data_IF_374164125029
#
_entry.id   IF_374164125029
#
_cell.length_a   1.000
_cell.length_b   1.000
_cell.length_c   1.000
_cell.angle_alpha   90.00
_cell.angle_beta   90.00
_cell.angle_gamma   90.00
#
_symmetry.space_group_name_H-M   'P 1'
#
loop_
_entity.id
_entity.type
_entity.pdbx_description
1 polymer ?
#
# COMPACT_ATOMS: atom_id res chain seq x y z
N UNK A 1 -47.55 -19.04 27.80
CA UNK A 1 -46.06 -18.88 28.24
C UNK A 1 -44.54 -19.31 27.58
N UNK A 2 -44.78 -19.11 26.41
CA UNK A 2 -44.11 -20.43 25.40
C UNK A 2 -43.12 -19.34 24.16
N UNK A 3 -43.33 -18.13 24.15
CA UNK A 3 -42.62 -17.07 23.27
C UNK A 3 -41.50 -16.61 23.52
N UNK A 4 -40.99 -16.43 24.75
CA UNK A 4 -39.60 -16.01 25.01
C UNK A 4 -38.84 -17.38 25.16
N UNK A 5 -38.50 -18.05 24.95
CA UNK A 5 -37.50 -19.28 24.99
C UNK A 5 -36.45 -19.46 23.56
N UNK A 6 -37.71 -19.52 22.39
CA UNK A 6 -36.90 -19.26 21.00
C UNK A 6 -35.99 -17.89 20.25
N UNK A 7 -36.66 -16.73 21.11
CA UNK A 7 -35.29 -15.25 21.09
C UNK A 7 -34.27 -15.68 21.35
N UNK A 8 -34.29 -16.26 22.74
CA UNK A 8 -32.93 -16.17 23.17
C UNK A 8 -31.98 -17.07 22.70
N UNK A 9 -32.43 -17.98 22.47
CA UNK A 9 -31.44 -19.59 21.38
C UNK A 9 -31.01 -19.01 20.42
N UNK A 10 -31.63 -17.80 19.75
CA UNK A 10 -31.44 -17.41 18.19
C UNK A 10 -30.47 -16.40 18.52
N UNK A 11 -30.79 -16.03 19.54
CA UNK A 11 -29.28 -14.54 20.02
C UNK A 11 -28.45 -15.05 20.20
N UNK A 12 -28.26 -16.25 21.03
CA UNK A 12 -27.11 -16.47 21.37
C UNK A 12 -26.43 -17.56 19.87
N UNK A 13 -27.21 -17.92 19.33
CA UNK A 13 -27.03 -18.76 17.92
C UNK A 13 -26.28 -17.55 17.15
N UNK A 14 -27.11 -16.42 16.67
CA UNK A 14 -25.81 -15.08 16.06
C UNK A 14 -25.17 -14.67 16.75
N UNK A 15 -24.89 -14.48 18.01
CA UNK A 15 -23.94 -14.25 18.84
C UNK A 15 -22.52 -15.44 18.72
N UNK A 16 -22.69 -16.64 18.41
CA UNK A 16 -21.68 -17.52 18.30
C UNK A 16 -20.93 -17.51 16.81
N UNK A 17 -22.03 -17.17 15.74
CA UNK A 17 -21.74 -17.07 14.50
C UNK A 17 -20.76 -16.06 13.92
N UNK A 18 -21.02 -14.65 14.85
CA UNK A 18 -20.29 -13.52 14.26
C UNK A 18 -18.91 -13.59 15.16
N UNK A 19 -19.26 -14.60 16.22
CA UNK A 19 -17.71 -14.14 16.81
C UNK A 19 -16.94 -15.55 16.51
N UNK A 20 -17.20 -16.81 15.56
CA UNK A 20 -17.01 -17.55 15.07
C UNK A 20 -16.27 -16.91 13.52
N UNK A 21 -16.89 -16.50 13.18
CA UNK A 21 -16.98 -15.20 12.07
C UNK A 21 -15.40 -14.60 12.53
N UNK A 22 -15.27 -13.30 13.18
CA UNK A 22 -14.48 -12.65 13.84
C UNK A 22 -13.13 -13.74 13.36
N UNK A 23 -13.26 -14.76 14.20
CA UNK A 23 -11.79 -15.25 14.81
C UNK A 23 -11.48 -16.25 13.68
N UNK A 24 -12.39 -16.31 13.00
CA UNK A 24 -11.65 -17.26 11.63
C UNK A 24 -10.52 -15.96 10.38
N UNK A 25 -12.06 -14.72 10.92
CA UNK A 25 -11.68 -13.87 9.87
C UNK A 25 -10.23 -13.14 10.03
N UNK A 26 -9.91 -13.10 11.93
CA UNK A 26 -8.58 -12.54 12.72
C UNK A 26 -7.42 -13.94 12.21
N UNK A 27 -7.82 -15.23 12.28
CA UNK A 27 -6.81 -15.78 11.75
C UNK A 27 -6.80 -16.09 10.21
N UNK A 28 -7.02 -16.04 9.91
CA UNK A 28 -7.29 -15.49 7.92
C UNK A 28 -6.08 -14.24 7.74
N UNK A 29 -6.28 -13.48 8.32
CA UNK A 29 -5.34 -12.07 8.19
C UNK A 29 -3.83 -12.46 8.76
N UNK A 30 -3.70 -13.11 10.19
CA UNK A 30 -2.56 -13.07 10.46
C UNK A 30 -2.17 -14.39 10.01
N UNK A 31 -2.71 -15.29 9.30
CA UNK A 31 -2.12 -16.32 8.37
C UNK A 31 -1.36 -15.77 7.31
N UNK A 32 -2.00 -14.97 6.70
CA UNK A 32 -1.80 -14.26 4.90
C UNK A 32 -0.34 -12.81 5.32
N UNK A 33 -0.58 -12.67 6.89
CA UNK A 33 0.83 -11.76 7.02
C UNK A 33 1.82 -12.53 6.93
N UNK A 34 1.17 -14.08 7.83
CA UNK A 34 3.19 -14.51 7.75
C UNK A 34 3.33 -14.84 6.32
N UNK A 35 2.37 -15.81 5.58
CA UNK A 35 2.80 -16.43 4.19
C UNK A 35 3.08 -14.86 3.35
N UNK A 36 2.98 -13.72 3.15
CA UNK A 36 3.60 -12.69 2.73
C UNK A 36 4.97 -12.90 3.22
N UNK A 37 5.35 -12.59 4.56
CA UNK A 37 6.63 -12.16 5.31
C UNK A 37 7.62 -13.44 4.87
N UNK A 38 6.88 -14.40 4.72
CA UNK A 38 8.07 -15.58 4.44
C UNK A 38 8.31 -15.92 3.50
N UNK A 39 7.03 -15.33 1.76
CA UNK A 39 7.64 -15.30 1.01
C UNK A 39 8.62 -13.96 0.39
N UNK A 40 8.77 -13.02 1.01
CA UNK A 40 9.59 -11.86 1.04
C UNK A 40 10.84 -12.46 1.51
N UNK A 41 10.75 -13.13 2.78
CA UNK A 41 12.14 -13.78 3.23
C UNK A 41 12.78 -14.40 2.60
N UNK A 42 12.77 -14.94 2.25
CA UNK A 42 12.80 -16.34 1.19
C UNK A 42 13.84 -15.68 -0.04
N UNK A 43 12.85 -14.78 -0.87
CA UNK A 43 13.56 -14.00 -1.89
C UNK A 43 14.35 -12.85 -1.43
N UNK A 44 14.82 -12.74 -0.35
CA UNK A 44 15.51 -11.57 0.01
C UNK A 44 17.14 -11.95 0.82
N UNK A 45 16.63 -13.67 1.26
CA UNK A 45 17.63 -14.54 2.21
C UNK A 45 17.87 -15.38 0.83
N UNK A 46 19.44 -15.30 0.33
CA UNK A 46 20.13 -16.05 -0.05
C UNK A 46 20.08 -17.20 0.99
N UNK A 47 20.61 -18.78 0.95
CA UNK A 47 20.22 -19.84 1.29
C UNK A 47 21.21 -19.80 2.30
N UNK A 48 22.30 -19.26 2.15
CA UNK A 48 23.24 -18.72 2.93
C UNK A 48 23.62 -17.77 4.88
N UNK A 49 22.48 -16.99 4.71
CA UNK A 49 22.58 -15.76 6.32
C UNK A 49 21.27 -15.35 5.80
N UNK A 50 20.98 -16.15 7.43
CA UNK A 50 19.69 -15.57 8.35
C UNK A 50 19.09 -14.49 8.84
N UNK A 51 20.43 -13.37 8.35
CA UNK A 51 20.31 -12.05 8.99
C UNK A 51 19.97 -11.03 8.32
N UNK A 52 19.37 -11.48 6.48
CA UNK A 52 19.18 -10.79 5.69
C UNK A 52 18.27 -9.61 5.58
N UNK A 53 17.20 -10.57 5.69
CA UNK A 53 15.37 -9.46 5.96
C UNK A 53 15.76 -8.54 6.92
N UNK A 54 16.10 -8.67 7.94
CA UNK A 54 16.01 -7.39 8.81
C UNK A 54 17.03 -6.72 8.80
N UNK A 55 18.04 -6.81 7.58
CA UNK A 55 18.49 -5.05 7.53
C UNK A 55 18.00 -4.56 6.05
N UNK A 56 17.04 -5.33 5.27
CA UNK A 56 16.20 -4.82 4.21
C UNK A 56 15.08 -4.71 5.01
N UNK A 57 14.59 -5.11 6.06
CA UNK A 57 13.29 -4.29 6.63
C UNK A 57 13.44 -4.79 7.87
N UNK A 58 13.56 -4.11 9.09
CA UNK A 58 13.32 -4.16 10.59
C UNK A 58 12.46 -4.76 11.35
N UNK A 59 11.48 -5.30 10.79
CA UNK A 59 9.91 -5.80 11.08
C UNK A 59 9.67 -5.97 12.45
N UNK A 60 10.50 -6.59 12.60
CA UNK A 60 10.39 -6.85 14.14
C UNK A 60 10.98 -6.23 15.68
N UNK A 61 12.09 -4.93 14.94
CA UNK A 61 12.24 -4.01 15.76
C UNK A 61 11.70 -2.85 15.68
N UNK A 62 11.14 -2.49 14.88
CA UNK A 62 10.46 -1.40 13.97
C UNK A 62 9.06 -1.19 13.95
N UNK A 63 8.27 -0.64 14.66
CA UNK A 63 6.91 -0.92 13.86
C UNK A 63 6.73 -0.03 12.99
N UNK A 64 7.10 1.51 12.95
CA UNK A 64 7.09 1.60 11.66
C UNK A 64 7.58 1.12 10.33
N UNK A 65 8.51 0.15 10.26
CA UNK A 65 8.76 -0.86 9.19
C UNK A 65 7.62 -1.85 9.21
N UNK A 66 7.66 -2.17 10.22
CA UNK A 66 6.23 -3.07 9.87
C UNK A 66 4.92 -2.69 9.48
N UNK A 67 5.11 -1.48 9.81
CA UNK A 67 3.56 -1.30 9.28
C UNK A 67 3.69 -0.94 7.88
N UNK A 68 4.58 -0.05 7.49
CA UNK A 68 5.10 0.53 6.35
C UNK A 68 5.65 -1.02 4.86
N UNK A 69 5.51 -2.16 5.66
CA UNK A 69 6.06 -3.30 4.69
C UNK A 69 4.57 -3.63 4.73
N UNK A 70 3.76 -3.93 5.42
CA UNK A 70 2.11 -4.71 5.37
C UNK A 70 1.61 -4.13 4.78
N UNK A 71 1.60 -2.75 4.60
CA UNK A 71 1.06 -1.71 4.03
C UNK A 71 0.92 -1.76 2.79
N UNK A 72 2.42 -1.29 2.05
CA UNK A 72 2.82 -0.79 0.91
C UNK A 72 4.34 -1.82 0.17
N UNK A 73 4.54 -3.07 1.01
CA UNK A 73 5.46 -4.25 0.77
C UNK A 73 4.86 -5.34 -0.26
N UNK A 74 3.88 -4.90 -0.73
CA UNK A 74 3.24 -6.09 -1.67
C UNK A 74 4.12 -6.32 -2.88
N UNK A 75 5.10 -5.12 -3.35
CA UNK A 75 5.61 -5.10 -4.51
C UNK A 75 6.91 -5.87 -4.82
N UNK A 76 7.74 -6.37 -3.30
CA UNK A 76 8.66 -7.34 -3.03
C UNK A 76 7.86 -8.66 -3.36
N UNK A 77 6.68 -8.82 -4.04
CA UNK A 77 6.58 -10.10 -4.30
C UNK A 77 6.37 -9.93 -5.56
N UNK A 78 7.11 -8.90 -6.41
CA UNK A 78 6.89 -8.95 -8.24
C UNK A 78 7.75 -9.91 -8.85
N UNK A 79 7.44 -10.19 -9.89
CA UNK A 79 8.22 -10.85 -10.72
C UNK A 79 9.89 -10.83 -10.67
N UNK A 80 10.29 -11.79 -11.31
CA UNK A 80 12.01 -11.20 -11.54
C UNK A 80 12.63 -10.38 -11.88
N UNK A 81 11.36 -10.12 -13.28
CA UNK A 81 11.96 -8.93 -13.95
C UNK A 81 12.01 -7.29 -13.45
N UNK A 82 11.41 -7.10 -12.44
CA UNK A 82 11.22 -6.58 -11.87
C UNK A 82 12.55 -5.89 -10.95
N UNK A 83 13.19 -4.72 -11.07
CA UNK A 83 14.19 -4.25 -10.29
C UNK A 83 13.98 -3.87 -8.92
N UNK A 84 13.76 -4.51 -7.79
CA UNK A 84 13.31 -4.00 -6.34
C UNK A 84 14.52 -3.45 -5.58
N UNK A 85 14.06 -2.13 -4.55
CA UNK A 85 15.23 -1.70 -3.53
C UNK A 85 15.56 -2.34 -2.58
N UNK A 86 16.99 -2.71 -2.12
CA UNK A 86 17.08 -3.01 -1.32
C UNK A 86 16.93 -3.07 0.49
N UNK A 87 16.34 -1.87 0.41
CA UNK A 87 15.53 -1.98 1.25
C UNK A 87 14.29 -1.49 1.38
N UNK A 88 13.14 -1.60 2.54
CA UNK A 88 11.49 -1.84 2.49
C UNK A 88 11.38 -0.23 2.43
N UNK A 89 12.31 0.43 2.42
CA UNK A 89 12.16 2.16 2.14
C UNK A 89 13.20 2.99 1.95
N UNK A 90 12.59 3.86 1.24
CA UNK A 90 14.07 4.70 0.76
C UNK A 90 14.18 6.09 2.25
N UNK A 91 15.62 6.18 2.75
CA UNK A 91 15.84 7.20 3.55
C UNK A 91 15.97 8.85 2.94
N UNK A 92 16.00 8.74 1.95
CA UNK A 92 16.31 10.24 1.80
C UNK A 92 16.04 9.97 -0.23
N UNK A 93 15.94 11.60 -0.54
CA UNK A 93 16.14 11.49 -1.97
C UNK A 93 17.47 10.77 -2.62
N UNK A 94 18.80 10.81 -1.89
CA UNK A 94 19.91 11.04 -2.49
C UNK A 94 19.88 8.62 -2.39
N UNK A 95 19.44 8.16 -1.45
CA UNK A 95 19.24 6.75 -1.62
C UNK A 95 18.00 6.38 -2.92
N UNK A 96 16.85 7.55 -3.27
CA UNK A 96 15.96 7.42 -4.18
C UNK A 96 16.52 7.37 -5.36
N UNK A 97 17.32 8.29 -5.46
CA UNK A 97 18.39 8.66 -7.07
C UNK A 97 19.31 7.31 -7.36
N UNK A 98 19.74 7.13 -6.44
CA UNK A 98 21.08 5.54 -6.55
C UNK A 98 20.62 4.50 -6.75
N UNK A 99 19.27 4.33 -6.30
CA UNK A 99 18.00 2.86 -6.88
C UNK A 99 17.70 3.14 -8.48
N UNK A 100 16.93 4.20 -8.66
CA UNK A 100 16.19 4.63 -9.62
C UNK A 100 17.48 4.52 -10.70
N UNK A 101 18.29 5.32 -10.61
CA UNK A 101 19.60 5.21 -11.76
C UNK A 101 20.24 4.03 -11.94
N UNK A 102 19.68 2.70 -11.70
CA UNK A 102 20.11 1.36 -11.74
C UNK A 102 18.76 0.71 -12.74
N UNK A 103 17.66 1.23 -12.67
CA UNK A 103 16.19 0.89 -13.62
C UNK A 103 16.90 0.79 -15.05
N UNK A 104 16.43 -0.08 -15.16
CA UNK A 104 15.99 0.09 -17.15
C UNK A 104 14.64 0.66 -16.98
N UNK A 105 14.40 1.78 -17.32
CA UNK A 105 12.91 2.63 -17.55
C UNK A 105 12.73 2.94 -19.04
N UNK A 106 11.45 2.96 -19.43
CA UNK A 106 10.77 3.72 -20.47
C UNK A 106 10.01 4.40 -20.40
N UNK A 107 9.46 5.52 -21.30
CA UNK A 107 8.05 6.15 -20.65
C UNK A 107 7.12 6.07 -22.08
N UNK A 108 6.00 6.72 -22.32
CA UNK A 108 5.13 6.91 -23.28
C UNK A 108 4.29 8.26 -22.77
N UNK A 109 3.35 8.62 -23.82
CA UNK A 109 2.68 9.88 -23.81
C UNK A 109 1.12 9.40 -23.34
N UNK A 110 0.43 9.58 -22.34
CA UNK A 110 -0.84 9.83 -22.14
C UNK A 110 -1.53 10.67 -21.99
N UNK A 111 -2.24 11.28 -22.57
CA UNK A 111 -3.30 12.59 -21.96
C UNK A 111 -2.32 13.97 -22.26
N UNK A 112 -0.91 13.93 -22.88
CA UNK A 112 -0.04 14.91 -23.02
C UNK A 112 1.09 15.18 -21.83
N UNK A 113 0.86 13.74 -20.97
CA UNK A 113 1.54 13.60 -19.71
C UNK A 113 2.32 12.83 -20.05
N UNK A 114 3.84 12.60 -19.81
CA UNK A 114 5.05 11.94 -20.00
C UNK A 114 4.76 10.84 -18.70
N UNK A 115 4.12 9.34 -19.21
CA UNK A 115 4.49 8.38 -17.81
C UNK A 115 5.88 7.38 -17.93
N UNK A 116 6.18 7.55 -16.92
CA UNK A 116 7.86 6.51 -16.74
C UNK A 116 7.66 5.82 -16.10
N UNK A 117 7.83 4.25 -16.34
CA UNK A 117 8.29 3.15 -15.80
C UNK A 117 9.39 2.39 -16.09
N UNK A 118 9.63 0.84 -14.95
CA UNK A 118 10.58 0.20 -15.28
C UNK A 118 10.29 -0.55 -16.63
N UNK A 119 10.86 -0.75 -17.18
CA UNK A 119 10.72 -1.37 -18.95
C UNK A 119 9.50 -2.56 -19.02
N UNK A 120 9.53 -3.71 -17.77
CA UNK A 120 8.64 -4.66 -17.98
C UNK A 120 7.25 -4.03 -17.44
N UNK A 121 7.21 -3.42 -16.63
CA UNK A 121 6.07 -2.27 -15.82
C UNK A 121 5.47 -1.51 -17.31
N UNK A 122 5.83 -1.28 -18.36
CA UNK A 122 5.83 0.07 -19.01
C UNK A 122 5.24 -1.20 -20.07
N UNK A 123 6.02 -2.23 -20.47
CA UNK A 123 5.63 -2.97 -22.12
C UNK A 123 4.13 -3.40 -21.63
N UNK A 124 3.93 -4.04 -20.33
CA UNK A 124 2.72 -4.69 -19.35
C UNK A 124 1.70 -3.11 -19.86
N UNK A 125 2.03 -1.86 -19.18
CA UNK A 125 1.14 -0.83 -19.13
C UNK A 125 0.26 -0.70 -20.24
N UNK A 126 1.24 -0.72 -21.73
CA UNK A 126 0.88 -0.70 -22.92
C UNK A 126 -0.25 -1.63 -23.58
N UNK A 127 -0.09 -3.14 -23.16
CA UNK A 127 -1.09 -3.67 -22.81
C UNK A 127 -2.41 -3.09 -22.91
N UNK A 128 -2.11 -3.17 -21.66
CA UNK A 128 -3.48 -2.13 -20.92
C UNK A 128 -4.47 -0.98 -21.65
N UNK A 129 -3.67 -0.09 -22.16
CA UNK A 129 -4.41 1.03 -22.65
C UNK A 129 -4.57 0.35 -24.33
N UNK A 130 -3.78 -0.27 -24.85
CA UNK A 130 -4.17 -1.32 -26.06
C UNK A 130 -5.82 -2.02 -25.84
N UNK A 131 -5.53 -2.77 -24.89
CA UNK A 131 -7.39 -3.53 -25.00
C UNK A 131 -8.29 -2.69 -23.90
N UNK A 132 -8.28 -1.17 -23.17
CA UNK A 132 -8.52 -0.90 -23.20
C UNK A 132 -9.35 0.54 -23.99
N UNK A 133 -8.41 0.44 -25.41
CA UNK A 133 -9.08 1.48 -26.47
C UNK A 133 -9.86 0.38 -26.93
N UNK A 134 -9.18 -0.90 -27.39
CA UNK A 134 -9.85 -1.72 -28.17
C UNK A 134 -11.65 -1.47 -27.46
N UNK A 135 -12.19 -1.79 -25.93
CA UNK A 135 -12.84 -1.71 -25.88
C UNK A 135 -13.60 0.25 -25.43
N UNK A 136 -13.31 0.96 -25.62
CA UNK A 136 -13.65 2.15 -25.74
C UNK A 136 -13.39 2.59 -24.65
N UNK A 137 -12.81 2.20 -23.57
CA UNK A 137 -12.28 2.47 -21.96
C UNK A 137 -11.38 3.58 -21.61
N UNK A 138 -11.42 4.66 -21.40
CA UNK A 138 -10.58 5.57 -21.42
C UNK A 138 -9.95 5.44 -19.75
N UNK A 139 -8.58 5.54 -20.12
CA UNK A 139 -7.53 5.62 -19.16
C UNK A 139 -6.71 6.78 -18.96
N UNK A 140 -7.01 7.76 -17.94
CA UNK A 140 -6.50 8.57 -17.35
C UNK A 140 -5.02 8.91 -16.54
N UNK A 141 -4.28 9.25 -16.73
CA UNK A 141 -3.47 9.39 -14.93
C UNK A 141 -3.74 10.80 -14.30
N UNK A 142 -3.83 10.00 -13.11
CA UNK A 142 -4.25 11.03 -11.80
C UNK A 142 -2.99 11.96 -11.51
N UNK A 143 -3.47 13.25 -11.27
CA UNK A 143 -2.45 14.51 -10.90
C UNK A 143 -0.90 14.46 -11.69
N UNK A 144 -1.33 13.70 -13.09
CA UNK A 144 -0.31 14.45 -14.12
C UNK A 144 1.08 13.23 -13.86
N UNK A 145 1.87 13.67 -14.37
CA UNK A 145 3.13 12.65 -14.54
C UNK A 145 3.30 11.82 -12.94
N UNK A 146 3.29 12.16 -11.82
CA UNK A 146 3.79 12.20 -10.55
C UNK A 146 2.53 11.04 -10.34
N UNK A 147 1.17 10.11 -11.34
CA UNK A 147 0.50 9.00 -11.28
C UNK A 147 1.67 8.06 -11.49
N UNK A 148 2.41 7.78 -11.85
CA UNK A 148 3.46 6.57 -12.11
C UNK A 148 4.88 7.12 -11.60
N UNK A 149 5.61 8.10 -11.93
CA UNK A 149 6.66 8.75 -11.42
C UNK A 149 6.88 8.96 -10.15
N UNK A 150 7.38 9.40 -8.92
CA UNK A 150 7.68 10.10 -7.62
C UNK A 150 8.91 10.40 -7.43
N UNK A 151 9.52 11.53 -7.33
CA UNK A 151 10.51 12.05 -6.74
C UNK A 151 10.33 11.62 -4.88
N UNK A 152 10.89 11.87 -4.17
CA UNK A 152 11.13 11.44 -2.64
C UNK A 152 10.65 13.10 -1.98
N UNK A 153 11.03 14.01 -2.86
CA UNK A 153 10.03 15.46 -2.56
C UNK A 153 8.76 15.14 -2.64
N UNK A 154 8.28 14.96 -3.94
CA UNK A 154 6.82 14.38 -4.17
C UNK A 154 6.21 13.77 -3.38
N UNK A 155 6.81 12.30 -2.79
CA UNK A 155 6.37 11.58 -1.50
C UNK A 155 5.95 12.50 -0.39
N UNK A 156 7.17 13.48 -0.14
CA UNK A 156 7.16 14.07 1.51
C UNK A 156 6.05 15.48 0.98
N UNK A 157 5.73 15.73 0.14
CA UNK A 157 4.32 17.03 -0.22
C UNK A 157 3.24 16.20 -0.15
N UNK A 158 3.02 15.16 -0.72
CA UNK A 158 1.66 14.70 -0.85
C UNK A 158 1.44 14.13 0.36
N UNK A 159 2.31 13.43 1.21
CA UNK A 159 2.38 13.31 2.77
C UNK A 159 1.55 14.34 3.81
N UNK A 160 2.58 15.12 3.50
CA UNK A 160 2.72 16.26 4.30
C UNK A 160 0.65 16.85 4.04
N UNK A 161 0.59 16.88 2.69
CA UNK A 161 -0.87 17.95 2.41
C UNK A 161 -1.90 16.94 2.94
N UNK A 162 -1.97 15.66 3.44
CA UNK A 162 -2.36 14.73 4.50
C UNK A 162 -2.65 14.73 5.65
N UNK A 163 -0.90 15.04 6.24
CA UNK A 163 -0.88 14.81 8.02
C UNK A 163 -1.21 16.21 8.22
N UNK A 164 -0.82 17.18 8.06
CA UNK A 164 -0.76 18.48 8.61
C UNK A 164 -2.29 18.33 8.97
N UNK A 165 -3.33 18.52 7.43
CA UNK A 165 -4.76 19.12 8.32
C UNK A 165 -5.38 17.92 9.16
N UNK A 166 -4.93 16.54 9.18
CA UNK A 166 -5.09 15.67 10.08
C UNK A 166 -4.97 15.81 11.45
N UNK A 167 -3.35 16.41 11.70
CA UNK A 167 -2.91 16.96 12.91
C UNK A 167 -3.96 18.18 13.47
N UNK A 168 -3.86 19.30 12.32
CA UNK A 168 -4.53 19.83 13.08
C UNK A 168 -5.87 19.88 13.84
N UNK A 169 -6.84 18.91 12.94
CA UNK A 169 -8.35 18.73 13.06
C UNK A 169 -8.30 17.72 14.03
N UNK A 170 -7.22 16.48 14.24
CA UNK A 170 -7.81 16.01 15.54
C UNK A 170 -7.27 17.20 17.45
N UNK A 171 -6.20 18.05 17.03
CA UNK A 171 -5.79 18.89 17.76
C UNK A 171 -6.98 19.36 18.26
N UNK A 172 -7.57 20.34 17.14
CA UNK A 172 -8.72 20.78 17.57
C UNK A 172 -9.85 20.45 18.05
N UNK A 173 -9.88 18.84 18.01
CA UNK A 173 -11.04 18.27 18.68
C UNK A 173 -10.41 18.01 20.02
N UNK A 174 -9.12 17.86 20.62
CA UNK A 174 -8.76 17.41 21.75
C UNK A 174 -8.54 16.31 22.00
N UNK A 175 -8.26 15.85 20.64
CA UNK A 175 -8.21 14.11 20.71
C UNK A 175 -6.79 13.88 20.93
N UNK A 176 -5.69 14.85 20.23
CA UNK A 176 -4.34 14.80 20.54
C UNK A 176 -3.94 16.30 21.39
N UNK A 177 -3.07 15.66 22.54
CA UNK A 177 -2.44 16.82 23.27
C UNK A 177 -1.45 17.41 22.11
N UNK A 178 -1.02 18.54 23.26
CA UNK A 178 -0.94 19.90 22.26
C UNK A 178 0.32 19.81 22.39
N UNK A 179 1.16 19.02 23.45
CA UNK A 179 2.85 19.13 23.43
C UNK A 179 2.98 17.69 22.62
N UNK A 180 1.85 16.80 22.00
CA UNK A 180 1.95 16.04 20.89
C UNK A 180 2.41 16.60 19.76
N UNK A 181 1.31 17.77 19.44
CA UNK A 181 1.69 18.41 18.31
C UNK A 181 2.38 19.07 18.35
N UNK A 182 3.02 19.50 19.35
CA UNK A 182 4.62 20.51 19.14
C UNK A 182 5.67 19.74 18.71
N UNK A 183 5.81 18.46 19.37
CA UNK A 183 7.24 17.79 18.99
C UNK A 183 7.07 16.95 17.53
N UNK A 184 5.79 16.86 16.83
CA UNK A 184 5.69 16.58 15.62
C UNK A 184 6.57 17.32 14.41
N UNK A 185 6.68 18.51 15.09
CA UNK A 185 7.30 19.33 13.62
C UNK A 185 9.19 19.33 13.70
N UNK A 186 9.47 18.65 14.89
CA UNK A 186 11.02 18.17 15.15
C UNK A 186 11.25 16.60 14.99
N UNK A 187 10.19 15.88 15.22
CA UNK A 187 10.15 14.38 15.39
C UNK A 187 10.63 13.73 14.16
N UNK A 188 11.73 12.82 14.12
CA UNK A 188 12.06 11.84 12.61
C UNK A 188 10.75 11.39 12.45
N UNK A 189 10.75 11.35 10.76
CA UNK A 189 9.59 10.45 9.96
C UNK A 189 9.66 8.85 10.46
N UNK A 190 10.27 8.23 11.23
CA UNK A 190 9.69 6.94 11.52
C UNK A 190 8.93 7.01 13.07
N UNK A 191 9.13 7.91 13.87
CA UNK A 191 8.42 8.48 14.68
C UNK A 191 7.34 8.85 14.57
N UNK A 192 7.22 9.79 14.29
CA UNK A 192 6.35 10.48 13.43
C UNK A 192 4.87 9.24 12.85
N UNK A 193 5.74 8.71 12.17
CA UNK A 193 4.39 7.28 11.96
C UNK A 193 4.25 6.45 13.04
N UNK A 194 5.01 6.42 13.85
CA UNK A 194 4.56 5.61 15.15
C UNK A 194 3.51 5.81 15.98
N UNK A 195 3.83 7.30 16.11
CA UNK A 195 2.57 7.62 16.92
C UNK A 195 1.62 7.71 16.08
N UNK A 196 1.24 7.97 14.92
CA UNK A 196 0.21 8.07 14.17
C UNK A 196 -0.23 6.17 14.13
N UNK A 197 0.30 5.53 14.65
CA UNK A 197 0.17 3.74 14.59
C UNK A 197 -0.57 4.02 15.93
N UNK A 198 0.19 4.42 16.99
CA UNK A 198 -0.28 4.44 19.02
C UNK A 198 -1.80 5.37 18.75
N UNK A 199 -1.96 6.53 18.02
CA UNK A 199 -3.26 7.37 18.00
C UNK A 199 -4.61 5.85 17.40
N UNK A 200 -4.18 5.89 16.67
CA UNK A 200 -4.98 4.47 15.67
C UNK A 200 -5.21 3.36 16.28
N UNK A 201 -4.22 2.88 16.94
CA UNK A 201 -4.55 1.49 17.94
C UNK A 201 -5.24 2.19 18.91
N UNK A 202 -5.34 3.13 19.40
CA UNK A 202 -6.30 4.11 20.71
C UNK A 202 -7.17 4.26 20.08
N UNK A 203 -7.96 3.70 18.55
CA UNK A 203 -8.99 4.03 18.02
C UNK A 203 -9.57 5.43 17.24
N UNK A 204 -8.51 6.09 17.34
CA UNK A 204 -8.45 7.49 16.41
C UNK A 204 -7.64 7.33 14.93
N UNK A 205 -8.80 7.22 14.17
CA UNK A 205 -8.55 6.99 12.40
C UNK A 205 -8.06 8.13 12.06
N UNK A 206 -6.53 8.20 11.94
CA UNK A 206 -5.62 9.51 11.85
C UNK A 206 -5.82 10.12 10.52
N UNK A 207 -7.12 10.93 9.78
CA UNK A 207 -7.38 11.45 8.59
C UNK A 207 -8.10 12.85 8.82
N UNK A 208 -8.71 13.21 7.92
CA UNK A 208 -9.40 14.25 7.56
C UNK A 208 -10.88 14.21 7.97
N UNK A 209 -11.99 14.21 9.05
CA UNK A 209 -13.10 13.78 9.09
C UNK A 209 -13.36 12.39 9.09
N UNK A 210 -12.74 11.67 10.35
CA UNK A 210 -12.76 10.62 11.46
C UNK A 210 -13.23 9.30 10.30
N UNK A 211 -13.00 9.01 9.03
CA UNK A 211 -13.69 7.45 7.85
C UNK A 211 -12.59 6.91 7.65
N UNK A 212 -11.11 7.56 7.57
CA UNK A 212 -9.60 6.84 6.79
C UNK A 212 -8.42 6.48 7.98
N UNK A 213 -8.14 6.14 7.93
CA UNK A 213 -6.57 5.97 8.32
C UNK A 213 -5.81 7.15 7.21
N UNK A 214 -5.07 7.65 7.80
CA UNK A 214 -3.82 8.41 6.85
C UNK A 214 -3.31 7.52 5.68
N UNK A 215 -2.61 6.07 6.50
CA UNK A 215 -2.69 5.29 5.58
C UNK A 215 -3.25 4.26 4.62
N UNK A 216 -4.12 4.55 4.57
CA UNK A 216 -5.42 4.74 3.49
C UNK A 216 -5.57 5.40 2.15
N UNK A 217 -4.54 7.25 2.08
CA UNK A 217 -4.84 7.97 1.67
C UNK A 217 -3.42 8.24 0.63
N UNK A 218 -2.09 8.14 1.42
CA UNK A 218 -1.21 8.09 1.27
C UNK A 218 -0.02 7.24 1.97
N UNK A 219 1.35 7.11 1.26
CA UNK A 219 2.09 6.08 1.82
C UNK A 219 2.89 7.23 2.89
N UNK A 220 3.65 7.09 3.58
CA UNK A 220 4.94 8.19 4.41
C UNK A 220 6.14 7.82 3.37
N UNK A 221 6.37 9.64 3.14
CA UNK A 221 7.68 9.49 2.38
C UNK A 221 8.31 8.38 2.42
N UNK A 222 8.92 7.95 1.79
CA UNK A 222 10.29 7.08 1.05
C UNK A 222 9.66 5.15 1.06
N UNK A 223 8.24 5.97 0.73
CA UNK A 223 7.45 3.99 1.12
C UNK A 223 6.64 3.92 0.18
N UNK A 224 6.34 4.80 -1.05
CA UNK A 224 4.99 4.68 -1.87
C UNK A 224 6.07 4.08 -3.14
N UNK A 225 5.84 3.03 -3.68
CA UNK A 225 5.49 1.68 -5.03
C UNK A 225 5.71 2.72 -6.10
N UNK A 226 5.27 4.18 -6.09
CA UNK A 226 5.73 4.82 -7.35
C UNK A 226 7.06 5.26 -7.59
N UNK A 227 7.50 5.46 -6.20
CA UNK A 227 9.28 5.64 -5.77
C UNK A 227 10.45 4.35 -6.39
N UNK A 228 9.53 3.16 -6.89
CA UNK A 228 10.11 1.85 -7.63
C UNK A 228 9.70 2.00 -9.26
N UNK A 229 8.78 2.74 -9.77
CA UNK A 229 8.54 3.08 -10.91
C UNK A 229 7.68 1.70 -11.66
N UNK A 230 6.71 1.35 -10.45
CA UNK A 230 5.91 0.21 -11.00
C UNK A 230 4.80 0.25 -10.45
N UNK A 231 4.22 1.60 -10.09
CA UNK A 231 2.64 2.21 -9.76
C UNK A 231 2.34 2.79 -10.70
N UNK A 232 1.00 3.18 -11.01
CA UNK A 232 -0.04 4.15 -11.80
C UNK A 232 -0.98 4.30 -11.22
N UNK A 233 -1.84 5.37 -10.81
CA UNK A 233 -2.73 5.83 -10.47
C UNK A 233 -3.55 6.23 -11.54
N UNK A 234 -4.85 6.22 -11.81
CA UNK A 234 -5.62 6.18 -12.64
C UNK A 234 -6.95 7.30 -12.20
N UNK A 235 -6.85 8.41 -12.88
CA UNK A 235 -8.00 9.56 -12.44
C UNK A 235 -9.51 8.74 -12.85
N UNK A 236 -10.14 9.53 -12.37
CA UNK A 236 -11.63 9.26 -12.05
C UNK A 236 -12.18 7.65 -11.69
N UNK A 237 -13.25 7.12 -11.78
CA UNK A 237 -13.93 6.12 -11.55
C UNK A 237 -13.04 4.86 -12.27
N UNK A 238 -12.28 3.75 -11.26
CA UNK A 238 -12.09 3.08 -11.38
C UNK A 238 -13.37 1.49 -11.58
N UNK A 239 -13.70 1.13 -12.37
CA UNK A 239 -14.79 0.08 -12.94
C UNK A 239 -14.36 -1.37 -13.02
N UNK A 240 -15.08 -2.25 -12.58
CA UNK A 240 -14.52 -3.80 -12.53
C UNK A 240 -14.04 -3.81 -14.11
N UNK A 241 -14.57 -3.51 -14.91
CA UNK A 241 -13.83 -3.73 -16.17
C UNK A 241 -12.15 -3.33 -16.25
N UNK A 242 -12.16 -2.22 -15.97
CA UNK A 242 -10.99 -1.32 -15.89
C UNK A 242 -9.68 -2.25 -15.12
N UNK A 243 -10.26 -2.34 -13.88
CA UNK A 243 -9.51 -3.57 -12.91
C UNK A 243 -9.43 -4.60 -13.36
N UNK A 244 -10.22 -5.30 -14.19
CA UNK A 244 -9.77 -6.93 -14.92
C UNK A 244 -8.92 -6.20 -15.68
N UNK A 245 -8.69 -5.48 -16.49
CA UNK A 245 -8.15 -4.83 -17.68
C UNK A 245 -6.44 -5.03 -17.19
N UNK A 246 -6.05 -4.56 -16.06
CA UNK A 246 -5.17 -4.33 -14.90
C UNK A 246 -4.64 -5.59 -14.76
N UNK A 247 -5.24 -6.61 -13.68
CA UNK A 247 -5.63 -7.68 -13.47
C UNK A 247 -5.26 -8.97 -14.42
N UNK A 248 -5.30 -8.94 -15.47
CA UNK A 248 -5.07 -9.55 -16.90
C UNK A 248 -3.92 -9.33 -17.46
N UNK A 249 -3.10 -8.20 -17.33
CA UNK A 249 -1.60 -7.73 -17.28
C UNK A 249 -0.68 -7.51 -15.82
N UNK A 250 -1.30 -8.20 -15.20
CA UNK A 250 -0.44 -8.57 -13.97
C UNK A 250 -0.06 -6.93 -12.86
N UNK A 251 -0.92 -5.95 -13.04
CA UNK A 251 -1.54 -4.85 -12.61
C UNK A 251 -2.04 -4.87 -11.17
N UNK A 252 -2.31 -5.00 -9.77
CA UNK A 252 -2.99 -5.03 -8.91
C UNK A 252 -3.47 -4.32 -7.79
N UNK A 253 -4.52 -3.84 -7.74
CA UNK A 253 -4.79 -3.24 -6.40
C UNK A 253 -4.37 -3.30 -5.07
N UNK A 254 -3.01 -3.07 -5.07
CA UNK A 254 -2.32 -3.70 -3.21
C UNK A 254 -2.15 -2.74 -2.60
N UNK A 255 -2.56 -1.36 -2.38
CA UNK A 255 -3.22 -0.56 -1.16
C UNK A 255 -4.61 -0.72 -0.51
N UNK A 256 -5.02 -1.25 0.59
CA UNK A 256 -6.16 -1.28 1.00
C UNK A 256 -6.45 0.53 1.00
N UNK A 257 -8.06 0.52 0.71
CA UNK A 257 -8.61 1.66 0.61
C UNK A 257 -7.76 2.63 -0.27
N UNK A 258 -7.33 2.49 -1.32
CA UNK A 258 -7.05 3.10 -2.48
C UNK A 258 -7.23 2.21 -3.74
N UNK A 259 -8.38 2.53 -4.54
CA UNK A 259 -9.12 1.98 -5.12
C UNK A 259 -8.26 2.60 -6.96
N UNK A 260 -7.65 3.71 -6.92
CA UNK A 260 -7.57 4.05 -8.04
C UNK A 260 -6.01 3.50 -8.46
N UNK A 261 -5.27 3.04 -7.36
CA UNK A 261 -3.70 2.92 -7.17
C UNK A 261 -3.76 1.55 -7.34
N UNK A 262 -2.75 1.30 -8.86
CA UNK A 262 -2.12 -0.48 -9.09
C UNK A 262 -0.68 -0.26 -9.48
N UNK A 263 -0.15 -1.47 -8.74
CA UNK A 263 1.13 -1.98 -8.46
C UNK A 263 1.06 -3.25 -9.68
N UNK A 264 2.45 -2.93 -10.51
CA UNK A 264 2.75 -4.17 -11.36
C UNK A 264 3.61 -5.09 -11.17
N UNK A 265 3.21 -6.22 -10.95
CA UNK A 265 3.80 -7.27 -9.68
C UNK A 265 4.16 -8.34 -10.72
N UNK A 266 3.91 -8.22 -12.50
CA UNK A 266 4.14 -9.27 -13.34
C UNK A 266 3.82 -10.66 -13.20
N UNK A 267 2.73 -10.50 -12.57
CA UNK A 267 2.41 -12.74 -12.23
C UNK A 267 0.77 -12.31 -12.42
N UNK A 268 1.03 -13.38 -12.83
CA UNK A 268 -1.01 -13.71 -12.44
C UNK A 268 -2.12 -14.10 -11.64
N UNK A 269 -2.49 -13.62 -11.83
CA UNK A 269 -3.60 -13.21 -10.14
C UNK A 269 -3.53 -14.26 -9.42
N UNK A 270 -4.19 -15.62 -10.14
CA UNK A 270 -4.17 -16.91 -9.41
C UNK A 270 -2.55 -17.57 -8.27
N UNK A 271 -1.67 -16.83 -8.61
CA UNK A 271 -0.05 -16.84 -7.92
C UNK A 271 -0.18 -15.89 -6.37
N UNK A 272 -0.92 -14.98 -6.87
CA UNK A 272 -1.22 -13.82 -5.31
C UNK A 272 -1.53 -14.87 -4.26
N UNK A 273 -1.89 -15.78 -3.73
CA UNK A 273 -2.30 -16.53 -2.50
C UNK A 273 -0.74 -17.46 -2.55
N UNK A 274 0.12 -18.01 -3.22
CA UNK A 274 1.14 -18.58 -2.41
C UNK A 274 2.14 -17.50 -2.85
N UNK A 275 2.03 -16.27 -2.89
CA UNK A 275 3.24 -14.73 -2.49
C UNK A 275 2.66 -14.21 -1.06
N UNK A 276 1.60 -14.83 -0.70
CA UNK A 276 1.04 -14.20 0.61
C UNK A 276 -0.07 -12.93 0.13
N UNK A 277 -0.44 -12.67 -0.78
CA UNK A 277 -1.57 -11.62 -1.01
C UNK A 277 -2.91 -12.14 -0.96
N UNK A 278 -3.91 -11.48 -1.04
CA UNK A 278 -5.16 -11.80 -1.35
C UNK A 278 -5.19 -11.64 -2.60
N UNK A 279 -6.25 -12.57 -3.28
CA UNK A 279 -6.97 -12.55 -4.71
C UNK A 279 -7.98 -11.52 -4.32
N UNK A 280 -7.99 -10.67 -5.27
CA UNK A 280 -8.63 -9.31 -4.99
C UNK A 280 -9.81 -9.28 -6.05
#
# INVERSE_FOLDING_TARGET
MTLRMNDFAARIGLLLIILVAAVVGLRSQQSQGSAFLDFVSRRVEPASSKHTFGKFCPVDQSRFARKIFIEYGAMFVASSDVQLPTSCYFADEAALLKFQSTLKTSSTTLDGVEIRLQAPAMASFLKVLDAARQLNVSISPLDGSIAAARSYSDSVSIWNSRFQPALVFWASQRKIPQDDVDQMASMPLPKKVEKVIDWETGGLLFGTGRRRSIFSSTAPPGTSQHLSLIAFDIAGKVTPLITALFNANGWFQTVSGDPDHFTYLGVFEGELPKRGLKQI
#
